data_IF_371118171883
#
_entry.id   IF_371118171883
#
_cell.length_a   1.000
_cell.length_b   1.000
_cell.length_c   1.000
_cell.angle_alpha   90.00
_cell.angle_beta   90.00
_cell.angle_gamma   90.00
#
_symmetry.space_group_name_H-M   'P 1'
#
loop_
_entity.id
_entity.type
_entity.pdbx_description
1 polymer ?
#
# COMPACT_ATOMS: atom_id res chain seq x y z
N UNK A 1 26.77 3.24 9.22
CA UNK A 1 26.07 3.13 8.17
C UNK A 1 24.69 4.00 7.68
N UNK A 2 24.55 4.42 6.33
CA UNK A 2 23.53 5.03 6.50
C UNK A 2 22.38 4.21 6.66
N UNK A 3 20.78 5.28 7.11
CA UNK A 3 19.48 4.60 7.07
C UNK A 3 18.74 5.04 6.82
N UNK A 4 17.43 4.65 5.72
CA UNK A 4 16.56 5.84 5.54
C UNK A 4 15.65 5.73 6.29
N UNK A 5 15.77 7.61 6.16
CA UNK A 5 14.69 8.01 7.70
C UNK A 5 13.51 8.26 7.26
N UNK A 6 13.06 8.23 5.77
CA UNK A 6 11.75 9.00 5.51
C UNK A 6 11.50 8.76 4.07
N UNK A 7 10.22 8.83 3.51
CA UNK A 7 10.10 8.52 2.11
C UNK A 7 8.65 9.37 1.96
N UNK A 8 9.02 10.27 1.11
CA UNK A 8 7.66 11.29 0.83
C UNK A 8 6.61 10.28 -0.19
N UNK A 9 5.76 10.11 -0.15
CA UNK A 9 4.46 9.10 -1.18
C UNK A 9 3.40 10.48 -1.43
N UNK A 10 3.35 10.55 -2.78
CA UNK A 10 2.10 11.61 -3.29
C UNK A 10 0.40 10.96 -3.41
N UNK A 11 -0.02 11.45 -3.07
CA UNK A 11 -1.40 10.80 -2.29
C UNK A 11 -2.51 11.86 -3.29
N UNK A 12 -3.85 11.29 -3.50
CA UNK A 12 -4.81 12.07 -3.32
C UNK A 12 -5.58 12.50 -1.90
N UNK A 13 -4.49 12.09 -1.08
CA UNK A 13 -5.52 12.17 0.20
C UNK A 13 -4.68 11.87 1.50
N UNK A 14 -3.58 11.91 1.66
CA UNK A 14 -2.71 11.85 2.73
C UNK A 14 -3.26 11.42 4.08
N UNK A 15 -4.64 12.21 4.61
CA UNK A 15 -4.93 12.12 5.82
C UNK A 15 -5.66 9.98 5.84
N UNK A 16 -6.55 9.99 4.16
CA UNK A 16 -7.18 8.91 3.97
C UNK A 16 -6.07 7.73 3.77
N UNK A 17 -5.23 8.14 3.03
CA UNK A 17 -4.09 7.48 2.69
C UNK A 17 -3.14 6.28 3.72
N UNK A 18 -2.96 7.54 4.78
CA UNK A 18 -1.61 7.51 5.98
C UNK A 18 -2.88 6.77 7.18
N UNK A 19 -4.21 6.95 6.99
CA UNK A 19 -4.83 5.73 8.07
C UNK A 19 -5.04 4.92 7.39
N UNK A 20 -5.64 4.26 5.90
CA UNK A 20 -5.49 3.25 5.32
C UNK A 20 -4.23 2.40 5.52
N UNK A 21 -3.08 2.73 5.60
CA UNK A 21 -1.90 1.95 5.25
C UNK A 21 -1.60 1.78 7.38
N UNK A 22 -1.91 2.85 8.31
CA UNK A 22 -2.24 2.41 10.08
C UNK A 22 -2.97 1.51 9.93
N UNK A 23 -4.20 1.30 9.69
CA UNK A 23 -5.29 0.31 9.88
C UNK A 23 -4.74 -1.09 9.57
N UNK A 24 -4.44 -1.14 8.12
CA UNK A 24 -3.93 -2.26 7.03
C UNK A 24 -2.82 -2.90 8.49
N UNK A 25 -1.83 -2.26 8.09
CA UNK A 25 -0.36 -2.30 8.93
C UNK A 25 -1.09 -2.98 10.46
N UNK A 26 -1.48 -2.33 11.34
CA UNK A 26 -1.56 -2.61 12.56
C UNK A 26 -1.05 -1.64 13.67
N UNK A 27 -0.16 -0.19 12.61
CA UNK A 27 0.62 0.32 13.35
C UNK A 27 -0.42 1.57 13.89
N UNK A 28 0.51 2.48 15.03
CA UNK A 28 -0.20 3.74 15.79
C UNK A 28 -0.93 4.56 14.49
N UNK A 29 -1.59 5.81 15.17
CA UNK A 29 -2.45 6.72 14.32
C UNK A 29 -1.34 7.70 13.45
N UNK A 30 -1.54 7.97 12.31
CA UNK A 30 -0.41 8.69 11.82
C UNK A 30 -0.48 10.38 12.67
N UNK A 31 0.76 10.96 12.25
CA UNK A 31 0.69 12.06 13.23
C UNK A 31 0.67 13.43 11.49
N UNK A 32 0.35 14.57 12.37
CA UNK A 32 0.17 15.41 11.38
C UNK A 32 1.69 16.52 11.61
N UNK A 33 2.53 16.10 10.96
CA UNK A 33 3.68 17.08 10.79
C UNK A 33 3.97 18.61 9.68
N UNK A 34 3.54 19.82 9.76
CA UNK A 34 3.38 20.74 8.56
C UNK A 34 2.09 19.98 7.67
N UNK A 35 3.06 20.00 5.96
CA UNK A 35 2.31 19.62 4.67
C UNK A 35 1.72 17.88 4.49
N UNK A 36 2.80 17.15 5.72
CA UNK A 36 2.44 15.68 5.83
C UNK A 36 2.03 14.94 7.12
N UNK A 37 0.97 13.98 6.31
CA UNK A 37 0.48 13.33 7.47
C UNK A 37 1.42 11.84 6.80
N UNK A 38 2.34 11.99 8.93
CA UNK A 38 3.65 11.09 8.80
C UNK A 38 2.79 9.46 9.92
N UNK A 39 3.35 8.43 9.01
CA UNK A 39 3.23 7.38 9.52
C UNK A 39 5.06 6.51 9.74
N UNK A 40 5.02 5.73 10.82
CA UNK A 40 5.87 5.75 11.52
C UNK A 40 5.99 3.71 10.89
N UNK A 41 6.67 3.42 9.98
CA UNK A 41 6.65 2.15 9.36
C UNK A 41 7.94 0.83 10.26
N UNK A 42 8.53 1.21 10.53
CA UNK A 42 10.06 0.93 11.54
C UNK A 42 10.41 1.69 12.40
N UNK A 43 11.57 0.90 12.79
CA UNK A 43 11.82 1.99 14.19
C UNK A 43 12.67 3.33 13.60
N UNK A 44 13.30 3.12 12.74
CA UNK A 44 14.18 4.51 11.96
C UNK A 44 13.62 5.02 10.77
N UNK A 45 12.18 4.73 10.47
CA UNK A 45 11.88 5.24 8.62
C UNK A 45 10.20 5.32 9.22
N UNK A 46 9.80 6.71 8.63
CA UNK A 46 8.40 7.05 8.13
C UNK A 46 8.29 7.29 6.66
N UNK A 47 6.98 6.87 6.12
CA UNK A 47 6.17 7.29 5.07
C UNK A 47 5.50 8.72 5.15
N UNK A 48 5.89 9.57 4.84
CA UNK A 48 5.53 10.88 4.94
C UNK A 48 4.36 11.12 3.36
N UNK A 49 3.05 11.15 3.59
CA UNK A 49 2.02 11.20 3.02
C UNK A 49 1.75 12.48 2.63
N UNK A 50 1.68 13.15 1.30
CA UNK A 50 1.54 14.24 0.66
C UNK A 50 0.29 14.76 -0.08
N UNK A 51 -0.58 15.20 -0.06
CA UNK A 51 -1.92 15.59 -1.05
C UNK A 51 -1.28 15.75 -2.60
N UNK A 52 -1.14 15.38 -3.81
CA UNK A 52 -1.25 15.88 -5.31
C UNK A 52 -2.44 15.61 -5.76
N UNK A 53 -3.02 16.61 -6.46
CA UNK A 53 -3.74 16.95 -7.36
C UNK A 53 -3.70 16.25 -8.51
N UNK A 54 -2.07 16.26 -9.31
CA UNK A 54 -1.83 15.52 -10.68
C UNK A 54 -1.69 14.17 -10.51
N UNK A 55 -1.27 13.36 -11.24
CA UNK A 55 -0.63 12.04 -11.87
C UNK A 55 0.35 11.95 -10.82
N UNK A 56 0.89 11.23 -10.42
CA UNK A 56 1.85 10.43 -9.86
C UNK A 56 1.98 8.80 -10.20
N UNK A 57 3.28 8.45 -10.36
CA UNK A 57 4.07 7.32 -10.61
C UNK A 57 3.71 6.21 -9.61
N UNK A 58 3.23 4.96 -10.21
CA UNK A 58 2.84 3.66 -9.43
C UNK A 58 4.27 3.28 -8.41
N UNK A 59 4.41 3.40 -6.70
CA UNK A 59 5.29 2.79 -6.19
C UNK A 59 5.38 1.87 -5.34
N UNK A 60 6.32 0.81 -5.56
CA UNK A 60 5.99 -0.46 -4.76
C UNK A 60 6.57 -0.48 -3.11
N UNK A 61 5.58 -0.88 -2.53
CA UNK A 61 6.79 -0.34 -0.60
C UNK A 61 5.86 -2.01 -0.06
N UNK A 62 7.25 -2.68 0.15
CA UNK A 62 7.19 -4.11 0.63
C UNK A 62 7.45 -4.03 2.08
N UNK A 63 6.91 -4.52 2.92
CA UNK A 63 6.84 -4.83 4.45
C UNK A 63 7.22 -6.00 4.59
N UNK A 64 8.05 -6.31 5.40
CA UNK A 64 9.22 -7.38 6.44
C UNK A 64 8.23 -7.24 7.22
N UNK A 65 7.67 -8.54 7.71
CA UNK A 65 6.52 -8.81 9.07
C UNK A 65 6.75 -10.18 9.48
N UNK A 66 6.78 -10.45 10.72
CA UNK A 66 6.34 -11.52 11.17
C UNK A 66 5.34 -12.07 10.62
N UNK A 67 5.44 -13.99 10.85
CA UNK A 67 4.27 -14.70 10.57
C UNK A 67 3.18 -14.09 11.52
N UNK A 68 2.69 -13.83 12.52
CA UNK A 68 1.43 -14.06 13.18
C UNK A 68 0.89 -12.47 12.47
N UNK A 69 1.92 -11.65 12.22
CA UNK A 69 1.37 -10.04 11.63
C UNK A 69 1.08 -10.31 10.58
N UNK A 70 1.44 -11.30 9.29
CA UNK A 70 0.85 -11.42 8.35
C UNK A 70 -0.36 -11.90 8.24
N UNK A 71 -0.68 -13.05 9.39
CA UNK A 71 -2.19 -13.59 9.03
C UNK A 71 -2.66 -12.27 9.69
N UNK A 72 -2.57 -11.39 10.95
CA UNK A 72 -3.52 -10.08 11.09
C UNK A 72 -3.39 -9.20 9.55
N UNK A 73 -2.36 -8.73 9.32
CA UNK A 73 -2.45 -8.22 8.48
C UNK A 73 -3.52 -8.55 6.63
N UNK A 74 -3.46 -10.01 6.59
CA UNK A 74 -3.84 -10.69 5.73
C UNK A 74 -5.85 -10.94 6.03
N UNK A 75 -6.35 -10.86 7.32
CA UNK A 75 -7.55 -11.08 7.92
C UNK A 75 -7.61 -9.49 7.39
N UNK A 76 -6.97 -8.26 7.72
CA UNK A 76 -7.64 -7.22 7.63
C UNK A 76 -7.97 -6.77 6.42
N UNK A 77 -7.32 -7.49 5.23
CA UNK A 77 -7.20 -7.62 3.55
C UNK A 77 -8.73 -8.28 3.23
N UNK A 78 -8.34 -9.13 3.72
CA UNK A 78 -9.73 -9.78 3.42
C UNK A 78 -11.26 -9.25 4.03
N UNK A 79 -11.14 -8.34 4.82
CA UNK A 79 -12.29 -8.01 5.34
C UNK A 79 -12.92 -7.09 4.40
N UNK A 80 -11.63 -6.08 3.94
CA UNK A 80 -11.19 -4.60 3.53
C UNK A 80 -11.86 -4.63 2.10
N UNK A 81 -12.17 -5.96 1.35
CA UNK A 81 -12.63 -6.21 0.06
C UNK A 81 -11.27 -5.80 -1.11
N UNK A 82 -10.38 -6.29 -1.08
CA UNK A 82 -9.54 -5.79 -2.21
C UNK A 82 -8.57 -6.95 -2.79
N UNK A 83 -8.38 -6.74 -3.82
CA UNK A 83 -7.75 -7.88 -4.42
C UNK A 83 -5.99 -8.18 -3.61
N UNK A 84 -5.94 -9.38 -3.88
CA UNK A 84 -5.15 -9.61 -2.46
C UNK A 84 -4.05 -10.87 -3.71
N UNK A 85 -3.18 -11.50 -3.32
CA UNK A 85 -2.02 -12.27 -3.88
C UNK A 85 -0.82 -12.55 -4.92
N UNK A 86 0.18 -13.06 -4.92
CA UNK A 86 0.99 -13.10 -5.72
C UNK A 86 0.91 -12.59 -7.27
N UNK A 87 -0.35 -12.69 -7.63
CA UNK A 87 -0.12 -11.85 -9.00
C UNK A 87 -0.90 -10.76 -8.98
N UNK A 88 -0.59 -9.62 -8.10
CA UNK A 88 -0.53 -8.21 -7.54
C UNK A 88 -2.31 -8.09 -8.37
N UNK A 89 -2.36 -7.38 -9.49
CA UNK A 89 -3.65 -6.56 -10.06
C UNK A 89 -4.05 -8.36 -11.40
N UNK A 90 -2.93 -9.19 -11.42
CA UNK A 90 -3.69 -10.58 -12.20
C UNK A 90 -3.95 -11.66 -11.34
N UNK A 91 -4.05 -11.03 -9.59
CA UNK A 91 -5.16 -12.23 -9.07
C UNK A 91 -6.23 -13.16 -9.67
N UNK A 92 -6.24 -13.75 -9.38
CA UNK A 92 -7.63 -14.82 -10.18
C UNK A 92 -8.69 -14.45 -9.45
N UNK A 93 -9.06 -13.24 -8.91
CA UNK A 93 -10.51 -12.62 -8.20
C UNK A 93 -9.76 -11.06 -8.13
N UNK A 94 -10.03 -10.38 -9.72
CA UNK A 94 -9.88 -9.06 -10.08
C UNK A 94 -11.24 -8.26 -9.32
N UNK A 95 -11.27 -7.26 -8.44
CA UNK A 95 -12.17 -6.54 -8.09
C UNK A 95 -12.46 -6.03 -9.15
N UNK A 96 -14.18 -5.35 -9.82
CA UNK A 96 -14.57 -5.21 -10.86
C UNK A 96 -14.56 -3.03 -11.01
N UNK A 97 -13.75 -2.86 -10.23
CA UNK A 97 -13.15 -0.87 -10.29
C UNK A 97 -11.82 -1.06 -10.71
N UNK A 98 -10.87 -2.25 -10.57
CA UNK A 98 -9.37 -2.31 -10.85
C UNK A 98 -9.04 -2.24 -12.48
N UNK A 99 -9.49 -3.11 -12.79
CA UNK A 99 -9.92 -2.59 -14.55
C UNK A 99 -11.03 -3.79 -15.21
N UNK A 100 -11.38 -3.48 -16.02
CA UNK A 100 -12.43 -4.29 -16.94
C UNK A 100 -12.23 -5.50 -16.79
N UNK A 101 -13.21 -6.81 -16.95
CA UNK A 101 -12.53 -8.33 -17.24
C UNK A 101 -11.67 -8.32 -18.41
N UNK A 102 -11.02 -8.65 -18.23
CA UNK A 102 -10.45 -8.75 -20.03
C UNK A 102 -10.97 -10.31 -19.66
N UNK A 103 -11.40 -10.33 -21.44
CA UNK A 103 -12.44 -11.97 -21.59
C UNK A 103 -11.38 -12.19 -22.65
N UNK A 104 -10.04 -12.19 -22.36
CA UNK A 104 -9.43 -13.03 -23.82
C UNK A 104 -8.03 -13.86 -23.53
N UNK A 105 -7.85 -15.46 -23.61
CA UNK A 105 -6.64 -15.49 -23.28
C UNK A 105 -5.24 -15.25 -24.33
N UNK A 106 -4.12 -14.43 -23.34
CA UNK A 106 -3.19 -14.39 -23.87
C UNK A 106 -1.97 -15.21 -23.65
N UNK A 107 -1.87 -16.09 -24.71
CA UNK A 107 -0.51 -16.81 -24.14
C UNK A 107 0.55 -16.32 -24.42
N UNK A 108 1.04 -16.40 -23.20
CA UNK A 108 2.94 -16.12 -23.37
C UNK A 108 3.19 -14.87 -23.40
N UNK A 109 4.17 -14.37 -22.31
CA UNK A 109 5.38 -13.69 -22.32
C UNK A 109 5.89 -13.24 -21.19
N UNK A 110 7.19 -14.48 -20.33
CA UNK A 110 7.77 -14.21 -19.43
C UNK A 110 9.76 -14.29 -20.19
N UNK A 111 10.42 -13.41 -20.62
CA UNK A 111 11.66 -13.46 -20.51
C UNK A 111 12.30 -12.42 -19.46
#
# INVERSE_FOLDING_TARGET
>A
MPVLNHHIVATHSKEKTAAFYSELLGLPQPMKMGEFAVLRVSKDTTLDFVDNDGDFDRLHYAFLVTEAEFDEIFARIQVLTRPYGSGGTEAAHPHPLIAPVIDTPQQGLWS
#
